data_IF_259210780100
#
_entry.id   IF_259210780100
#
_cell.length_a   1.000
_cell.length_b   1.000
_cell.length_c   1.000
_cell.angle_alpha   90.00
_cell.angle_beta   90.00
_cell.angle_gamma   90.00
#
_symmetry.space_group_name_H-M   'P 1'
#
loop_
_entity.id
_entity.type
_entity.pdbx_description
1 polymer ?
#
# COMPACT_ATOMS: atom_id res chain seq x y z
N UNK A 1 -0.39 29.12 11.64
CA UNK A 1 -0.08 27.38 11.55
C UNK A 1 -0.23 26.61 12.78
N UNK A 2 0.67 27.40 13.72
CA UNK A 2 0.65 26.14 14.93
C UNK A 2 -0.72 26.03 15.67
N UNK A 3 -1.24 26.78 15.80
CA UNK A 3 -2.87 26.52 16.72
C UNK A 3 -3.99 25.37 15.92
N UNK A 4 -3.60 25.05 14.68
CA UNK A 4 -4.18 23.67 14.17
C UNK A 4 -4.12 22.36 14.69
N UNK A 5 -2.64 22.21 15.25
CA UNK A 5 -2.56 21.17 15.27
C UNK A 5 -1.99 21.21 16.40
N UNK A 6 -2.28 21.86 17.68
CA UNK A 6 -1.85 21.93 19.21
C UNK A 6 -2.73 20.82 19.76
N UNK A 7 -4.04 20.34 19.44
CA UNK A 7 -4.98 19.42 19.80
C UNK A 7 -4.25 17.88 19.75
N UNK A 8 -2.97 17.88 18.66
CA UNK A 8 -1.96 16.46 18.84
C UNK A 8 -1.09 16.46 19.59
N UNK A 9 -1.11 17.44 20.79
CA UNK A 9 0.09 17.38 21.52
C UNK A 9 -0.59 16.77 23.24
N UNK A 10 -1.91 16.63 23.05
CA UNK A 10 -2.54 15.75 24.05
C UNK A 10 -2.10 14.31 24.35
N UNK A 11 -2.01 13.72 22.38
CA UNK A 11 -1.72 12.23 22.28
C UNK A 11 -0.28 11.58 22.50
N UNK A 12 -0.50 10.39 23.14
CA UNK A 12 0.82 9.83 23.53
C UNK A 12 1.65 9.67 22.32
N UNK A 13 0.97 9.00 21.02
CA UNK A 13 1.80 9.09 19.44
C UNK A 13 2.38 9.76 19.46
N UNK A 14 3.77 9.75 18.78
CA UNK A 14 4.01 10.83 18.12
C UNK A 14 3.67 11.34 16.73
N UNK A 15 3.79 12.38 16.60
CA UNK A 15 2.73 13.50 15.59
C UNK A 15 3.26 14.26 14.82
N UNK A 16 3.89 14.61 13.72
CA UNK A 16 4.32 15.10 12.85
C UNK A 16 3.21 15.96 11.15
N UNK A 17 4.29 16.78 11.15
CA UNK A 17 3.13 17.24 9.43
C UNK A 17 4.81 17.71 8.65
N UNK A 18 5.00 17.06 7.80
CA UNK A 18 5.90 17.65 6.82
C UNK A 18 4.94 18.37 5.33
N UNK A 19 5.64 19.41 5.56
CA UNK A 19 5.31 19.73 3.81
C UNK A 19 6.11 19.26 2.58
N UNK A 20 5.80 19.63 1.40
CA UNK A 20 6.42 19.54 0.05
C UNK A 20 7.86 19.46 -0.44
N UNK A 21 8.55 20.11 0.63
CA UNK A 21 9.57 20.33 0.57
C UNK A 21 10.44 19.78 1.61
N UNK A 22 9.87 18.48 2.56
CA UNK A 22 10.73 17.74 2.82
C UNK A 22 10.94 18.65 4.35
N UNK A 23 10.23 19.55 4.50
CA UNK A 23 10.26 20.47 6.51
C UNK A 23 9.52 19.91 7.57
N UNK A 24 9.89 20.11 8.84
CA UNK A 24 8.76 20.05 9.76
C UNK A 24 7.87 21.39 9.98
N UNK A 25 6.68 20.77 9.38
CA UNK A 25 5.53 22.27 9.70
C UNK A 25 5.24 22.15 11.00
N UNK A 26 4.90 20.75 11.45
CA UNK A 26 4.38 20.30 13.11
C UNK A 26 4.97 19.34 13.45
N UNK A 27 5.50 19.17 15.06
CA UNK A 27 5.68 17.89 15.42
C UNK A 27 4.83 18.30 17.27
N UNK A 28 4.55 16.87 17.35
CA UNK A 28 3.65 17.02 18.59
C UNK A 28 5.00 17.38 20.07
N UNK A 29 4.75 17.40 21.48
CA UNK A 29 5.67 17.53 22.46
C UNK A 29 5.76 16.02 22.54
N UNK A 30 5.50 14.95 22.07
CA UNK A 30 5.57 13.67 22.64
C UNK A 30 7.34 13.36 21.62
N UNK A 31 6.78 13.99 20.12
CA UNK A 31 7.69 13.61 19.70
C UNK A 31 9.10 14.49 19.69
N UNK A 32 8.94 15.46 19.92
CA UNK A 32 10.14 16.46 20.51
C UNK A 32 10.69 15.82 21.69
N UNK A 33 10.10 15.56 22.48
CA UNK A 33 10.92 14.50 23.52
C UNK A 33 11.54 13.43 22.98
N UNK A 34 11.03 12.81 22.32
CA UNK A 34 11.81 11.96 21.35
C UNK A 34 12.76 11.74 20.85
N UNK A 35 12.51 12.91 20.02
CA UNK A 35 13.96 13.25 19.11
C UNK A 35 15.07 13.85 20.20
N UNK A 36 14.41 14.67 21.28
CA UNK A 36 15.37 15.83 22.38
C UNK A 36 15.78 17.10 21.53
N UNK A 37 14.95 17.44 20.56
CA UNK A 37 15.03 18.80 20.40
C UNK A 37 13.71 19.54 20.52
N UNK A 38 14.51 20.93 20.41
CA UNK A 38 13.38 22.38 20.73
C UNK A 38 11.95 22.14 19.49
N UNK A 39 11.42 22.88 19.45
CA UNK A 39 10.64 23.32 18.50
C UNK A 39 11.32 24.20 17.36
N UNK A 40 12.39 25.23 17.68
CA UNK A 40 13.18 25.85 17.29
C UNK A 40 13.81 25.25 16.09
N UNK A 41 14.63 24.02 16.90
CA UNK A 41 15.38 23.56 15.91
C UNK A 41 14.97 22.91 14.41
N UNK A 42 14.05 22.35 14.62
CA UNK A 42 12.61 21.66 13.69
C UNK A 42 12.38 22.17 12.83
N UNK A 43 11.14 23.08 13.30
CA UNK A 43 10.48 23.53 12.48
C UNK A 43 10.61 24.43 11.74
N UNK A 44 10.09 24.13 10.25
CA UNK A 44 11.13 24.70 8.87
C UNK A 44 12.00 24.52 8.23
N UNK A 45 12.67 23.25 8.90
CA UNK A 45 13.89 22.62 8.47
C UNK A 45 13.79 21.50 7.53
N UNK A 46 14.60 21.63 6.74
CA UNK A 46 14.18 19.72 6.09
C UNK A 46 14.55 18.74 6.87
N UNK A 47 14.05 17.21 6.40
CA UNK A 47 13.77 16.44 7.40
C UNK A 47 15.51 15.92 7.55
N UNK A 48 16.21 16.22 6.08
CA UNK A 48 17.57 15.60 5.94
C UNK A 48 18.82 16.49 6.63
N UNK A 49 18.77 17.49 6.95
CA UNK A 49 19.12 18.25 8.20
C UNK A 49 18.91 17.90 9.66
N UNK A 50 18.00 17.68 9.34
CA UNK A 50 18.02 16.98 11.17
C UNK A 50 18.43 15.84 11.57
N UNK A 51 18.13 15.09 10.31
CA UNK A 51 18.61 13.60 10.26
C UNK A 51 19.12 13.58 8.91
N UNK A 52 20.85 13.37 8.70
CA UNK A 52 21.76 12.97 7.35
C UNK A 52 21.33 11.68 6.93
N UNK A 53 21.04 11.69 5.68
CA UNK A 53 20.93 10.24 5.27
C UNK A 53 19.51 9.46 5.54
N UNK A 54 18.56 10.44 6.10
CA UNK A 54 17.14 10.25 6.43
C UNK A 54 16.40 9.39 4.26
N UNK A 55 17.42 10.63 3.42
CA UNK A 55 16.78 10.26 1.61
C UNK A 55 16.49 8.73 1.54
N UNK A 56 17.74 7.72 2.22
CA UNK A 56 17.69 6.35 1.95
C UNK A 56 16.81 5.96 2.58
N UNK A 57 16.00 5.86 3.84
CA UNK A 57 14.83 5.32 4.70
C UNK A 57 13.59 5.25 3.83
N UNK A 58 13.15 4.21 4.57
CA UNK A 58 11.79 3.89 3.56
C UNK A 58 10.77 5.30 4.07
N UNK A 59 10.93 5.58 4.86
CA UNK A 59 9.70 6.47 6.07
C UNK A 59 9.62 7.82 4.70
N UNK A 60 10.99 8.04 4.17
CA UNK A 60 11.09 9.62 3.24
C UNK A 60 11.00 8.63 1.80
N UNK A 61 10.86 7.35 1.23
CA UNK A 61 9.73 7.22 -0.19
C UNK A 61 8.92 6.94 0.38
N UNK A 62 8.23 6.44 1.34
CA UNK A 62 6.89 6.65 1.63
C UNK A 62 6.00 8.42 1.89
N UNK A 63 6.66 9.19 2.15
CA UNK A 63 6.56 10.65 2.58
C UNK A 63 5.97 10.89 0.81
N UNK A 64 7.35 10.59 -0.20
CA UNK A 64 7.25 11.06 -1.36
C UNK A 64 6.17 10.37 -2.41
N UNK A 65 5.86 8.88 -2.43
CA UNK A 65 4.67 8.43 -2.62
C UNK A 65 3.45 8.75 -2.33
N UNK A 66 3.25 9.06 -0.90
CA UNK A 66 1.96 9.94 -0.78
C UNK A 66 1.77 11.24 -1.13
N UNK A 67 2.53 12.12 -1.33
CA UNK A 67 2.71 13.16 -1.96
C UNK A 67 2.40 12.84 -3.41
N UNK A 68 2.86 11.87 -3.93
CA UNK A 68 2.21 11.77 -5.71
C UNK A 68 1.15 11.17 -5.52
N UNK A 69 0.73 10.06 -4.91
CA UNK A 69 -0.32 9.06 -5.25
C UNK A 69 -1.61 9.76 -4.66
N UNK A 70 -1.69 10.81 -3.24
CA UNK A 70 -2.00 11.09 -2.22
C UNK A 70 -2.98 10.13 -1.54
N UNK A 71 -2.28 8.37 -1.11
CA UNK A 71 -2.95 7.56 -0.86
C UNK A 71 -2.05 7.74 0.77
N UNK A 72 -2.86 6.97 1.69
CA UNK A 72 -2.43 6.62 2.80
C UNK A 72 -1.56 5.70 3.07
N UNK A 73 -0.28 5.56 3.63
CA UNK A 73 0.11 4.60 3.83
C UNK A 73 0.72 4.10 5.16
N UNK A 74 1.28 3.16 5.68
CA UNK A 74 1.54 2.11 6.82
C UNK A 74 2.86 1.76 6.66
N UNK A 75 3.73 2.09 7.37
CA UNK A 75 4.82 1.22 7.71
C UNK A 75 5.16 1.03 9.33
N UNK A 76 5.95 -0.15 9.12
CA UNK A 76 7.37 -0.37 10.45
C UNK A 76 8.53 0.01 9.86
N UNK A 77 8.68 1.08 10.69
CA UNK A 77 9.91 1.41 11.22
C UNK A 77 10.93 1.46 12.20
N UNK A 78 12.49 1.09 12.03
CA UNK A 78 13.10 1.39 13.38
C UNK A 78 13.86 3.08 13.57
N UNK A 79 13.42 2.81 14.73
CA UNK A 79 14.24 4.42 15.22
C UNK A 79 15.80 4.17 15.73
N UNK A 80 16.49 4.71 15.68
CA UNK A 80 17.75 4.67 16.63
C UNK A 80 17.72 5.76 17.69
N UNK A 81 17.64 5.50 18.52
CA UNK A 81 17.71 6.84 19.63
C UNK A 81 19.10 7.22 19.83
N UNK A 82 19.06 8.42 20.13
CA UNK A 82 20.77 8.80 20.66
C UNK A 82 21.76 7.90 21.26
N UNK A 83 21.10 7.03 22.47
CA UNK A 83 21.72 6.53 23.03
C UNK A 83 21.74 4.88 22.43
N UNK A 84 21.51 4.66 21.18
CA UNK A 84 22.11 3.91 20.63
C UNK A 84 21.05 2.89 20.40
N UNK A 85 19.36 2.76 21.49
CA UNK A 85 19.00 1.55 21.37
C UNK A 85 17.59 1.78 19.82
N UNK A 86 17.43 1.06 19.71
CA UNK A 86 16.42 0.91 18.59
C UNK A 86 15.25 0.62 19.23
N UNK A 87 14.55 1.01 18.46
CA UNK A 87 13.00 1.27 18.71
C UNK A 87 12.05 1.07 17.62
N UNK A 88 11.15 0.03 17.79
CA UNK A 88 10.14 0.04 16.44
C UNK A 88 8.93 0.99 16.57
N UNK A 89 8.39 1.41 15.52
CA UNK A 89 7.30 1.97 15.21
C UNK A 89 6.53 1.63 14.05
N UNK A 90 5.26 2.10 14.36
CA UNK A 90 3.76 1.87 13.21
C UNK A 90 3.57 3.46 13.06
N UNK A 91 4.05 3.32 12.24
CA UNK A 91 4.01 4.91 11.01
C UNK A 91 2.78 4.97 10.43
N UNK A 92 1.76 5.82 10.32
CA UNK A 92 0.69 6.05 9.65
C UNK A 92 0.88 7.52 8.95
N UNK A 93 0.75 7.25 7.44
CA UNK A 93 1.46 8.65 6.83
C UNK A 93 0.23 8.93 6.03
N UNK A 94 -0.45 10.31 6.19
CA UNK A 94 -2.01 10.76 5.50
C UNK A 94 -1.74 11.80 4.93
N UNK A 95 -1.84 11.70 3.23
CA UNK A 95 -1.96 13.22 2.96
C UNK A 95 -3.09 14.17 3.49
N UNK A 96 -2.41 15.78 3.85
CA UNK A 96 -3.46 16.99 4.16
C UNK A 96 -3.29 18.06 3.66
N UNK A 97 -3.71 19.15 3.46
CA UNK A 97 -3.80 19.67 2.60
C UNK A 97 -2.52 20.67 3.04
N UNK A 98 -1.63 20.75 4.20
CA UNK A 98 -0.44 21.38 4.15
C UNK A 98 0.64 20.28 4.39
N UNK A 99 0.25 19.22 3.89
CA UNK A 99 1.46 18.21 3.16
C UNK A 99 1.37 16.58 3.84
N UNK A 100 2.13 16.14 4.46
CA UNK A 100 1.35 14.90 5.04
C UNK A 100 1.82 14.67 6.35
N UNK A 101 0.60 13.91 7.10
CA UNK A 101 0.43 13.86 8.28
C UNK A 101 0.75 12.59 8.66
N UNK A 102 2.19 12.70 9.75
CA UNK A 102 2.80 10.84 10.20
C UNK A 102 2.29 11.13 11.65
N UNK A 103 1.68 9.52 11.95
CA UNK A 103 1.62 9.51 13.13
C UNK A 103 2.31 8.27 13.74
N UNK A 104 2.78 8.24 14.91
CA UNK A 104 3.93 7.01 15.18
C UNK A 104 3.66 6.52 16.67
N UNK A 105 3.47 5.56 15.84
CA UNK A 105 2.68 4.60 17.93
C UNK A 105 4.28 3.65 18.10
N UNK A 106 4.42 4.07 19.21
CA UNK A 106 5.21 3.23 19.49
C UNK A 106 4.65 1.68 19.81
N UNK A 107 6.07 0.46 19.22
CA UNK A 107 5.72 -1.10 19.62
C UNK A 107 6.52 -1.57 20.34
N UNK A 108 6.19 -1.89 21.80
CA UNK A 108 6.85 -2.24 22.65
C UNK A 108 7.03 -3.57 22.87
N UNK A 109 6.31 -4.67 22.65
CA UNK A 109 6.36 -5.68 22.66
C UNK A 109 6.48 -7.02 21.25
N UNK A 110 7.05 -7.62 21.49
CA UNK A 110 7.77 -8.50 20.27
C UNK A 110 5.95 -9.45 20.41
N UNK A 111 5.64 -9.59 20.59
CA UNK A 111 4.10 -10.28 20.37
C UNK A 111 3.00 -8.81 19.67
N UNK A 112 3.06 -7.55 20.24
CA UNK A 112 2.76 -6.91 19.69
C UNK A 112 3.31 -6.38 17.77
N UNK A 113 4.74 -6.59 17.59
CA UNK A 113 4.91 -6.76 16.20
C UNK A 113 4.34 -8.09 15.22
N UNK A 114 4.00 -9.09 15.93
CA UNK A 114 3.03 -10.60 15.39
C UNK A 114 1.88 -9.96 15.18
N UNK A 115 1.38 -9.51 15.95
CA UNK A 115 -0.11 -9.82 16.06
C UNK A 115 -0.31 -7.99 15.15
N UNK A 116 0.28 -7.20 15.30
CA UNK A 116 0.49 -6.18 14.13
C UNK A 116 0.45 -6.24 13.02
N UNK A 117 1.24 -7.32 12.28
CA UNK A 117 1.39 -7.90 11.09
C UNK A 117 0.58 -8.58 10.40
N UNK A 118 -0.14 -9.81 11.81
CA UNK A 118 -1.28 -10.64 11.38
C UNK A 118 -2.48 -9.54 10.46
N UNK A 119 -2.58 -8.55 11.95
CA UNK A 119 -4.02 -7.60 11.28
C UNK A 119 -3.93 -6.77 10.12
N UNK A 120 -2.61 -6.57 10.01
CA UNK A 120 -2.12 -5.43 8.51
C UNK A 120 -2.22 -6.65 7.21
N UNK A 121 -2.13 -8.10 7.52
CA UNK A 121 -2.05 -8.92 6.55
C UNK A 121 -3.56 -9.15 6.26
N UNK A 122 -4.36 -8.93 7.66
CA UNK A 122 -6.14 -9.22 7.27
C UNK A 122 -6.46 -7.88 6.59
N UNK A 123 -6.45 -6.96 6.95
CA UNK A 123 -7.02 -5.54 6.19
C UNK A 123 -6.51 -5.88 4.65
N UNK A 124 -5.46 -6.23 4.30
CA UNK A 124 -4.42 -6.37 2.88
C UNK A 124 -5.27 -7.16 2.38
N UNK A 125 -5.78 -7.97 2.71
CA UNK A 125 -6.31 -9.75 1.99
C UNK A 125 -7.57 -9.43 1.67
N UNK A 126 -8.75 -8.57 3.01
CA UNK A 126 -10.06 -7.67 2.83
C UNK A 126 -10.35 -6.97 1.59
N UNK A 127 -8.81 -5.70 1.53
CA UNK A 127 -9.08 -4.77 0.50
C UNK A 127 -8.87 -5.49 -0.95
N UNK A 128 -8.16 -6.46 -1.19
CA UNK A 128 -7.27 -7.26 -2.22
C UNK A 128 -8.97 -7.86 -2.78
N UNK A 129 -10.01 -8.79 -1.82
CA UNK A 129 -10.77 -9.45 -2.05
C UNK A 129 -12.19 -9.03 -2.40
N UNK A 130 -12.39 -7.32 -1.85
CA UNK A 130 -13.31 -6.35 -2.18
C UNK A 130 -12.76 -5.75 -3.74
N UNK A 131 -11.83 -4.99 -3.85
CA UNK A 131 -11.50 -5.06 -5.31
C UNK A 131 -11.87 -5.63 -6.33
N UNK A 132 -11.39 -6.68 -5.81
CA UNK A 132 -11.77 -8.37 -6.83
C UNK A 132 -12.96 -8.44 -7.23
N UNK A 133 -13.81 -8.32 -6.36
CA UNK A 133 -15.36 -7.98 -6.28
C UNK A 133 -15.79 -6.92 -6.90
N UNK A 134 -14.90 -5.74 -6.77
CA UNK A 134 -15.66 -4.74 -7.54
C UNK A 134 -15.17 -4.57 -8.61
N UNK A 135 -14.09 -5.20 -9.09
CA UNK A 135 -13.60 -4.86 -10.76
C UNK A 135 -14.53 -6.38 -11.21
N UNK A 136 -15.18 -7.51 -10.40
CA UNK A 136 -15.96 -8.07 -11.11
C UNK A 136 -17.25 -7.56 -11.56
N UNK A 137 -17.78 -7.05 -10.63
CA UNK A 137 -18.98 -6.05 -10.74
C UNK A 137 -19.21 -5.53 -11.91
N UNK A 138 -17.87 -5.06 -12.00
CA UNK A 138 -17.73 -3.70 -13.30
C UNK A 138 -17.78 -4.87 -14.72
N UNK A 139 -17.07 -5.55 -14.60
CA UNK A 139 -17.07 -6.36 -15.67
C UNK A 139 -18.29 -7.19 -16.50
N UNK A 140 -18.61 -7.50 -15.17
CA UNK A 140 -20.13 -8.32 -15.32
C UNK A 140 -21.26 -7.48 -16.13
N UNK A 141 -21.33 -6.49 -15.94
CA UNK A 141 -22.28 -5.29 -16.12
C UNK A 141 -21.90 -4.42 -17.53
N UNK A 142 -20.27 -5.43 -17.94
CA UNK A 142 -20.04 -4.68 -19.20
C UNK A 142 -21.01 -5.66 -20.17
N UNK A 143 -21.50 -5.01 -21.76
CA UNK A 143 -22.07 -6.02 -22.42
C UNK A 143 -20.89 -6.80 -23.41
N UNK A 144 -19.58 -6.20 -23.24
CA UNK A 144 -18.92 -6.71 -23.96
C UNK A 144 -18.34 -7.97 -23.22
N UNK A 145 -18.21 -9.09 -24.25
CA UNK A 145 -17.39 -10.73 -23.62
C UNK A 145 -16.41 -10.29 -22.93
N UNK A 146 -15.78 -10.49 -22.12
CA UNK A 146 -14.25 -10.00 -21.61
C UNK A 146 -13.52 -11.51 -20.99
N UNK A 147 -12.24 -11.63 -21.46
CA UNK A 147 -11.50 -13.09 -21.40
C UNK A 147 -10.23 -12.47 -20.72
N UNK A 148 -9.93 -13.43 -19.42
CA UNK A 148 -8.50 -13.27 -19.71
C UNK A 148 -7.65 -14.85 -19.35
N UNK A 149 -6.68 -15.29 -19.95
CA UNK A 149 -6.39 -16.15 -20.19
C UNK A 149 -4.44 -16.34 -19.46
N UNK A 150 -4.01 -17.35 -19.16
CA UNK A 150 -2.82 -17.73 -19.18
C UNK A 150 -2.41 -18.26 -19.97
N UNK A 151 -0.86 -17.92 -20.65
CA UNK A 151 -0.36 -18.48 -21.48
C UNK A 151 0.18 -20.21 -21.31
N UNK A 152 0.07 -21.04 -21.84
CA UNK A 152 0.44 -22.50 -21.62
C UNK A 152 2.01 -22.33 -22.30
N UNK A 153 3.13 -22.81 -21.89
CA UNK A 153 4.21 -23.41 -22.87
C UNK A 153 4.90 -24.75 -22.84
N UNK A 154 5.57 -24.93 -24.07
CA UNK A 154 5.91 -25.84 -23.51
C UNK A 154 7.91 -25.76 -23.60
N UNK A 155 8.74 -26.77 -23.63
CA UNK A 155 10.55 -26.89 -23.06
C UNK A 155 10.80 -25.52 -23.94
N UNK A 156 10.26 -25.71 -25.11
CA UNK A 156 11.37 -24.58 -26.02
C UNK A 156 10.77 -23.08 -25.92
N UNK A 157 9.76 -22.94 -24.94
CA UNK A 157 8.96 -21.68 -24.71
C UNK A 157 7.83 -21.35 -25.44
N UNK A 158 7.63 -21.82 -26.52
CA UNK A 158 6.59 -21.56 -27.55
C UNK A 158 5.07 -21.85 -26.96
N UNK A 159 4.10 -21.04 -26.94
CA UNK A 159 3.03 -20.76 -26.74
C UNK A 159 1.93 -22.17 -27.15
N UNK A 160 1.38 -23.06 -26.47
CA UNK A 160 1.27 -24.43 -26.90
C UNK A 160 -0.58 -24.48 -26.81
N UNK A 161 -0.63 -23.40 -25.68
CA UNK A 161 -2.31 -23.56 -25.57
C UNK A 161 -2.56 -21.63 -24.71
N UNK A 162 -4.01 -22.21 -23.78
CA UNK A 162 -4.31 -21.05 -22.79
C UNK A 162 -5.33 -21.69 -22.11
N UNK A 163 -5.08 -21.47 -20.84
CA UNK A 163 -5.60 -21.81 -19.80
C UNK A 163 -6.80 -20.99 -19.06
N UNK A 164 -8.37 -20.64 -19.06
CA UNK A 164 -8.73 -19.98 -18.72
C UNK A 164 -8.81 -18.96 -17.41
N UNK A 165 -8.34 -17.72 -16.81
CA UNK A 165 -8.51 -17.61 -16.03
C UNK A 165 -9.25 -16.57 -15.46
N UNK A 166 -10.26 -16.52 -16.36
CA UNK A 166 -11.57 -15.61 -15.78
C UNK A 166 -12.38 -15.11 -17.23
N UNK A 167 -13.92 -15.16 -17.11
CA UNK A 167 -14.71 -14.82 -18.10
C UNK A 167 -15.88 -14.45 -17.48
N UNK A 168 -16.23 -13.31 -17.80
CA UNK A 168 -17.41 -12.26 -17.27
C UNK A 168 -18.55 -12.96 -17.96
N UNK A 169 -20.13 -12.40 -17.33
CA UNK A 169 -20.93 -13.00 -17.79
C UNK A 169 -21.51 -13.06 -19.38
N UNK A 170 -21.63 -11.86 -19.71
CA UNK A 170 -21.67 -11.78 -21.11
C UNK A 170 -20.69 -12.73 -21.95
N UNK A 171 -19.42 -13.01 -21.87
CA UNK A 171 -18.51 -14.09 -22.36
C UNK A 171 -18.89 -15.25 -22.27
N UNK A 172 -19.40 -15.79 -21.10
CA UNK A 172 -20.60 -16.90 -21.10
C UNK A 172 -21.44 -17.12 -21.72
N UNK A 173 -22.25 -16.28 -21.79
CA UNK A 173 -23.35 -15.98 -22.88
C UNK A 173 -22.82 -16.72 -24.12
N UNK A 174 -21.81 -15.62 -24.68
CA UNK A 174 -21.49 -15.97 -25.74
C UNK A 174 -20.77 -17.51 -26.03
N UNK A 175 -19.88 -17.89 -25.35
CA UNK A 175 -19.34 -18.92 -25.44
C UNK A 175 -20.40 -20.38 -24.85
N UNK A 176 -21.33 -20.23 -24.45
CA UNK A 176 -22.71 -20.90 -24.00
C UNK A 176 -22.24 -21.76 -23.06
N UNK A 177 -20.75 -21.49 -22.04
CA UNK A 177 -20.82 -22.27 -20.81
C UNK A 177 -20.29 -20.98 -19.60
N UNK A 178 -20.37 -22.00 -18.16
CA UNK A 178 -20.13 -20.85 -17.24
C UNK A 178 -19.06 -20.97 -17.01
N UNK A 179 -18.57 -19.70 -15.72
CA UNK A 179 -17.37 -19.50 -15.98
C UNK A 179 -16.61 -20.67 -15.11
N UNK A 180 -17.34 -21.09 -13.79
CA UNK A 180 -17.34 -22.06 -13.41
C UNK A 180 -16.22 -23.95 -13.94
N UNK A 181 -16.94 -23.86 -14.90
CA UNK A 181 -16.73 -24.84 -15.73
C UNK A 181 -15.39 -24.44 -16.81
N UNK A 182 -15.26 -22.83 -17.03
CA UNK A 182 -14.63 -22.22 -18.41
C UNK A 182 -13.06 -22.44 -17.04
N UNK A 183 -13.39 -21.45 -16.35
CA UNK A 183 -11.48 -21.46 -15.19
C UNK A 183 -11.10 -22.88 -15.08
N UNK A 184 -9.86 -22.56 -15.33
CA UNK A 184 -8.62 -23.97 -15.05
C UNK A 184 -8.95 -24.80 -16.43
N UNK A 185 -9.66 -24.92 -17.26
CA UNK A 185 -9.67 -25.26 -18.52
C UNK A 185 -8.68 -25.22 -19.55
N UNK A 186 -8.13 -25.83 -20.46
CA UNK A 186 -7.72 -25.20 -21.88
C UNK A 186 -8.55 -24.35 -22.53
N UNK A 187 -8.31 -23.42 -23.64
CA UNK A 187 -8.81 -23.20 -24.41
C UNK A 187 -9.39 -23.92 -25.68
N UNK A 188 -8.20 -24.88 -26.10
CA UNK A 188 -8.63 -25.88 -26.83
C UNK A 188 -9.22 -27.28 -26.41
N UNK A 189 -9.43 -27.22 -25.43
CA UNK A 189 -10.46 -28.01 -24.88
C UNK A 189 -12.09 -27.73 -25.26
N UNK A 190 -12.25 -26.66 -24.57
CA UNK A 190 -12.99 -25.67 -24.54
C UNK A 190 -13.95 -25.25 -26.37
N UNK A 191 -13.00 -24.96 -26.97
CA UNK A 191 -13.05 -24.68 -28.43
C UNK A 191 -12.14 -25.08 -29.29
N UNK A 192 -12.31 -26.51 -29.67
CA UNK A 192 -10.88 -26.83 -30.33
C UNK A 192 -10.40 -26.80 -32.06
N UNK A 193 -11.72 -25.98 -32.05
CA UNK A 193 -11.39 -25.56 -33.84
C UNK A 193 -10.39 -24.03 -33.36
N UNK A 194 -10.01 -23.35 -32.61
CA UNK A 194 -9.04 -22.59 -32.32
C UNK A 194 -7.64 -22.98 -32.52
N UNK A 195 -7.17 -24.40 -32.70
CA UNK A 195 -5.98 -24.96 -33.08
C UNK A 195 -5.87 -24.62 -34.39
N UNK A 196 -6.67 -24.15 -35.59
CA UNK A 196 -6.46 -23.85 -36.90
C UNK A 196 -5.88 -22.84 -37.73
N UNK A 197 -6.02 -21.42 -36.53
CA UNK A 197 -5.60 -20.57 -36.56
C UNK A 197 -4.36 -20.00 -36.52
N UNK A 198 -3.46 -20.88 -36.69
CA UNK A 198 -2.12 -20.28 -35.77
C UNK A 198 -1.52 -19.78 -37.21
#
# INVERSE_FOLDING_TARGET
MQEKYEIFNVMKSGVQVIDRDFRYQFLNIELLRHIQKSPEEVIGIPMSKVFPGIEQTEIYQAIAETFETGRSRRILNEFVLVDGTIRHYDLRLSSVPDGVLIISDEIREEEDIEFYIESAWRHWKEQAESYQQTLRKVLDSSFAGVQYFKSIRCESGDIVDFEYIFSNEAACEIIGHTEEFLVGRRLLEVLPGHSANR
#
